data_IF_488969646201
#
_entry.id   IF_488969646201
#
_cell.length_a   1.000
_cell.length_b   1.000
_cell.length_c   1.000
_cell.angle_alpha   90.00
_cell.angle_beta   90.00
_cell.angle_gamma   90.00
#
_symmetry.space_group_name_H-M   'P 1'
#
loop_
_entity.id
_entity.type
_entity.pdbx_description
1 polymer ?
#
# COMPACT_ATOMS: atom_id res chain seq x y z
N UNK A 1 11.58 -0.68 18.88
CA UNK A 1 10.26 -0.64 20.18
C UNK A 1 9.59 0.00 20.64
N UNK A 2 8.78 0.89 20.51
CA UNK A 2 7.33 1.51 20.96
C UNK A 2 6.83 2.49 20.14
N UNK A 3 5.21 1.63 19.98
CA UNK A 3 4.09 2.32 19.68
C UNK A 3 3.97 2.32 20.68
N UNK A 4 3.27 4.11 21.45
CA UNK A 4 2.26 4.34 22.38
C UNK A 4 0.75 4.66 21.74
N UNK A 5 0.06 4.27 21.87
CA UNK A 5 -1.53 4.72 21.60
C UNK A 5 -1.57 5.56 23.19
N UNK A 6 -2.65 6.43 22.34
CA UNK A 6 -3.58 7.43 23.68
C UNK A 6 -5.01 6.93 23.10
N UNK A 7 -5.54 6.16 23.39
CA UNK A 7 -6.81 5.81 23.68
C UNK A 7 -7.39 6.92 24.91
N UNK A 8 -8.91 7.43 24.30
CA UNK A 8 -10.09 7.86 25.13
C UNK A 8 -9.63 8.21 26.58
N UNK A 9 -9.93 9.52 27.04
CA UNK A 9 -10.38 10.12 28.12
C UNK A 9 -12.37 10.22 27.95
N UNK A 10 -12.54 9.05 28.30
CA UNK A 10 -14.31 9.09 28.39
C UNK A 10 -14.81 10.02 30.23
N UNK A 11 -15.66 10.38 30.52
CA UNK A 11 -16.41 10.46 31.19
C UNK A 11 -15.89 11.29 32.65
N UNK A 12 -16.46 12.24 32.61
CA UNK A 12 -16.44 13.00 34.32
C UNK A 12 -17.84 13.58 34.30
N UNK A 13 -18.86 12.93 34.24
CA UNK A 13 -19.96 13.87 35.13
C UNK A 13 -19.81 13.67 36.82
N UNK A 14 -20.11 14.25 37.17
CA UNK A 14 -20.25 14.87 38.64
C UNK A 14 -21.73 15.52 38.94
N UNK A 15 -22.43 14.92 39.14
CA UNK A 15 -23.67 15.38 39.45
C UNK A 15 -23.43 15.62 41.24
N UNK A 16 -23.40 17.44 41.45
CA UNK A 16 -23.34 17.99 42.72
C UNK A 16 -24.74 18.52 43.09
N UNK A 17 -25.61 17.46 44.02
CA UNK A 17 -27.47 17.88 44.81
C UNK A 17 -26.48 17.52 46.13
N UNK A 18 -26.89 18.01 47.40
CA UNK A 18 -27.87 18.21 48.43
C UNK A 18 -26.76 19.51 49.07
N UNK A 19 -27.45 20.56 49.20
CA UNK A 19 -28.17 21.27 50.74
C UNK A 19 -28.16 21.57 51.94
N UNK A 20 -28.03 22.37 52.06
CA UNK A 20 -28.26 23.10 53.63
C UNK A 20 -28.53 24.89 53.57
N UNK A 21 -30.22 24.54 54.48
CA UNK A 21 -30.29 26.03 54.36
C UNK A 21 -30.32 27.17 54.90
N UNK A 22 -30.22 28.62 54.63
CA UNK A 22 -30.78 29.67 55.09
C UNK A 22 -31.47 30.11 53.70
N UNK A 23 -32.87 30.71 54.01
CA UNK A 23 -33.96 31.82 53.43
C UNK A 23 -33.00 32.96 52.81
N UNK A 24 -33.76 32.94 51.16
CA UNK A 24 -34.46 33.47 50.54
C UNK A 24 -34.79 33.47 49.11
N UNK A 25 -36.25 33.90 48.81
CA UNK A 25 -36.46 32.65 47.62
C UNK A 25 -36.18 33.68 46.86
N UNK A 26 -35.53 34.08 46.02
CA UNK A 26 -35.76 34.78 44.96
C UNK A 26 -34.77 34.01 43.32
N UNK A 27 -35.58 33.68 42.57
CA UNK A 27 -35.58 33.03 41.01
C UNK A 27 -34.23 31.92 41.43
N UNK A 28 -35.27 30.48 40.90
CA UNK A 28 -34.66 29.77 40.43
C UNK A 28 -33.80 30.27 39.01
N UNK A 29 -32.46 30.56 39.14
CA UNK A 29 -31.89 30.93 38.05
C UNK A 29 -32.39 30.09 36.94
N UNK A 30 -32.86 30.96 36.14
CA UNK A 30 -33.63 29.95 34.75
C UNK A 30 -32.28 29.73 34.40
N UNK A 31 -31.54 28.73 34.02
CA UNK A 31 -30.65 28.50 32.76
C UNK A 31 -31.14 28.97 31.62
N UNK A 32 -31.04 30.49 31.35
CA UNK A 32 -31.88 30.55 29.85
C UNK A 32 -31.19 30.16 29.15
N UNK A 33 -32.43 28.99 28.02
CA UNK A 33 -32.12 28.64 27.14
C UNK A 33 -31.06 29.54 26.06
N UNK A 34 -29.93 29.11 25.12
CA UNK A 34 -29.08 29.85 25.01
C UNK A 34 -30.23 30.38 23.39
N UNK A 35 -29.31 32.33 23.72
CA UNK A 35 -30.17 32.63 22.72
C UNK A 35 -30.53 32.58 21.44
N UNK A 36 -31.75 31.99 20.48
CA UNK A 36 -31.61 31.76 19.63
C UNK A 36 -30.64 31.57 18.40
N UNK A 37 -29.90 32.83 18.22
CA UNK A 37 -29.30 32.62 17.32
C UNK A 37 -27.84 32.40 17.38
N UNK A 38 -27.37 31.88 19.15
CA UNK A 38 -26.25 31.07 19.62
C UNK A 38 -26.55 29.42 19.26
N UNK A 39 -28.11 28.76 18.95
CA UNK A 39 -28.78 27.64 18.98
C UNK A 39 -27.96 27.21 17.12
N UNK A 40 -29.13 28.39 16.60
CA UNK A 40 -28.75 28.43 15.09
C UNK A 40 -27.26 28.46 14.81
N UNK A 41 -25.95 29.48 15.27
CA UNK A 41 -25.00 29.01 14.78
C UNK A 41 -24.17 27.95 15.13
N UNK A 42 -24.48 26.88 16.21
CA UNK A 42 -24.26 25.87 16.33
C UNK A 42 -24.44 25.16 15.60
N UNK A 43 -25.78 25.07 15.14
CA UNK A 43 -26.12 24.12 13.65
C UNK A 43 -25.33 24.34 12.57
N UNK A 44 -25.61 25.19 11.95
CA UNK A 44 -24.75 25.86 10.94
C UNK A 44 -23.21 25.35 11.77
N UNK A 45 -22.51 25.62 12.44
CA UNK A 45 -21.39 25.18 12.77
C UNK A 45 -21.14 23.12 12.24
N UNK A 46 -22.16 22.78 13.31
CA UNK A 46 -22.41 21.17 12.85
C UNK A 46 -22.78 20.70 11.41
N UNK A 47 -23.72 21.35 10.98
CA UNK A 47 -23.31 20.88 9.08
C UNK A 47 -22.19 21.81 8.52
N UNK A 48 -21.88 22.71 8.71
CA UNK A 48 -20.18 22.64 8.14
C UNK A 48 -19.37 22.13 8.75
N UNK A 49 -19.75 21.48 9.55
CA UNK A 49 -18.13 20.14 10.22
C UNK A 49 -18.11 18.93 9.55
N UNK A 50 -19.98 18.80 9.31
CA UNK A 50 -20.43 17.53 8.65
C UNK A 50 -20.26 17.31 6.71
N UNK A 51 -20.30 18.54 6.10
CA UNK A 51 -20.12 18.54 5.10
C UNK A 51 -18.69 18.84 4.73
N UNK A 52 -17.86 19.06 5.82
CA UNK A 52 -16.39 19.05 5.74
C UNK A 52 -15.76 17.93 5.55
N UNK A 53 -16.60 17.12 6.61
CA UNK A 53 -16.05 15.69 6.70
C UNK A 53 -16.65 14.64 5.74
N UNK A 54 -17.61 15.10 5.07
CA UNK A 54 -18.01 14.46 3.34
C UNK A 54 -17.27 14.49 2.83
N UNK A 55 -16.60 15.99 2.48
CA UNK A 55 -15.71 16.10 1.00
C UNK A 55 -14.36 15.41 1.98
N UNK A 56 -13.91 16.06 3.12
CA UNK A 56 -12.94 14.71 3.02
C UNK A 56 -12.60 12.87 3.02
N UNK A 57 -14.03 12.49 3.16
CA UNK A 57 -14.36 11.06 3.20
C UNK A 57 -13.95 10.50 1.64
N UNK A 58 -14.79 11.39 0.86
CA UNK A 58 -14.94 11.29 -0.39
C UNK A 58 -13.70 11.48 -1.52
N UNK A 59 -12.58 12.75 -0.59
CA UNK A 59 -11.08 12.23 -1.63
C UNK A 59 -10.24 11.67 -0.78
N UNK A 60 -10.76 10.84 0.12
CA UNK A 60 -9.99 9.96 1.13
C UNK A 60 -9.92 8.77 -0.06
N UNK A 61 -11.13 8.28 -0.10
CA UNK A 61 -11.96 7.16 -0.48
C UNK A 61 -10.96 7.61 -2.48
N UNK A 62 -11.84 8.57 -3.03
CA UNK A 62 -10.53 8.53 -4.50
C UNK A 62 -9.10 8.28 -4.44
N UNK A 63 -8.56 8.67 -3.34
CA UNK A 63 -7.21 8.95 -3.37
C UNK A 63 -6.71 7.46 -3.07
N UNK A 64 -7.65 6.46 -2.36
CA UNK A 64 -7.30 5.45 -1.96
C UNK A 64 -7.51 4.12 -3.37
N UNK A 65 -8.46 4.46 -3.67
CA UNK A 65 -8.64 3.99 -5.05
C UNK A 65 -7.48 4.14 -6.23
N UNK A 66 -7.46 5.32 -6.73
CA UNK A 66 -6.41 6.05 -7.62
C UNK A 66 -5.10 5.24 -7.05
N UNK A 67 -4.90 5.02 -5.46
CA UNK A 67 -3.46 4.36 -5.43
C UNK A 67 -4.10 2.70 -5.75
N UNK A 68 -4.81 2.07 -5.32
CA UNK A 68 -5.05 1.13 -5.51
C UNK A 68 -5.02 0.47 -7.31
N UNK A 69 -5.08 1.39 -7.98
CA UNK A 69 -5.55 1.22 -9.84
C UNK A 69 -4.00 1.66 -10.04
N UNK A 70 -3.06 2.49 -9.40
CA UNK A 70 -1.61 2.70 -10.01
C UNK A 70 -0.71 1.28 -9.17
N UNK A 71 -1.09 0.33 -8.36
CA UNK A 71 -0.15 -0.49 -7.72
C UNK A 71 -0.71 -2.01 -8.41
N UNK A 72 -2.52 -1.55 -9.02
CA UNK A 72 -2.29 -2.93 -9.64
C UNK A 72 -1.60 -2.69 -11.42
N UNK A 73 -2.06 -1.74 -11.69
CA UNK A 73 -1.09 -1.44 -13.18
C UNK A 73 0.34 -1.41 -13.24
N UNK A 74 1.28 -1.36 -11.39
CA UNK A 74 2.40 -1.23 -12.17
C UNK A 74 2.92 -2.46 -11.76
N UNK A 75 2.06 -4.03 -10.97
CA UNK A 75 2.18 -5.23 -11.11
C UNK A 75 1.70 -6.17 -12.44
N UNK A 76 0.93 -5.54 -13.44
CA UNK A 76 1.00 -5.92 -14.62
C UNK A 76 1.95 -5.51 -15.42
N UNK A 77 2.50 -4.71 -15.54
CA UNK A 77 3.37 -4.04 -15.72
C UNK A 77 4.86 -4.48 -15.39
N UNK A 78 5.04 -5.46 -14.52
CA UNK A 78 5.99 -6.05 -13.43
C UNK A 78 6.30 -7.43 -14.69
N UNK A 79 4.64 -7.83 -14.74
CA UNK A 79 4.38 -8.95 -14.98
C UNK A 79 5.08 -9.15 -16.35
N UNK A 80 4.81 -7.77 -17.42
CA UNK A 80 5.30 -7.76 -18.79
C UNK A 80 6.82 -7.71 -18.86
N UNK A 81 6.89 -7.12 -18.42
CA UNK A 81 8.95 -6.82 -18.23
C UNK A 81 9.49 -8.31 -17.77
N UNK A 82 8.86 -8.96 -16.86
CA UNK A 82 9.40 -10.57 -16.53
C UNK A 82 9.13 -11.35 -17.53
N UNK A 83 8.30 -11.16 -18.22
CA UNK A 83 8.01 -12.04 -19.52
C UNK A 83 8.63 -12.06 -20.90
N UNK A 84 8.70 -10.43 -20.36
CA UNK A 84 9.55 -10.46 -21.73
C UNK A 84 11.31 -10.20 -21.13
N UNK A 85 11.78 -10.31 -20.00
CA UNK A 85 12.94 -11.05 -20.03
C UNK A 85 12.95 -12.50 -20.14
N UNK A 86 12.50 -13.27 -19.98
CA UNK A 86 11.99 -14.61 -20.14
C UNK A 86 11.77 -15.40 -21.30
N UNK A 87 11.41 -14.27 -21.99
CA UNK A 87 11.11 -14.50 -23.72
C UNK A 87 12.59 -14.62 -24.04
N UNK A 88 13.55 -13.44 -23.86
CA UNK A 88 14.64 -13.23 -24.60
C UNK A 88 15.79 -14.24 -24.09
N UNK A 89 15.45 -14.48 -22.39
CA UNK A 89 16.54 -15.42 -22.13
C UNK A 89 16.21 -17.06 -22.81
N UNK A 90 15.29 -17.21 -23.11
CA UNK A 90 14.73 -18.64 -23.53
C UNK A 90 15.42 -18.16 -25.70
N UNK A 91 15.13 -17.22 -26.05
CA UNK A 91 16.24 -16.90 -27.06
C UNK A 91 17.79 -17.15 -26.95
N UNK A 92 18.02 -16.31 -26.27
CA UNK A 92 19.39 -17.14 -25.76
C UNK A 92 20.45 -18.51 -25.49
N UNK A 93 19.02 -19.06 -25.03
CA UNK A 93 19.65 -20.33 -24.84
C UNK A 93 18.84 -21.10 -26.25
N UNK A 94 18.35 -20.95 -26.67
CA UNK A 94 18.36 -21.68 -27.89
C UNK A 94 19.13 -20.81 -29.00
N UNK A 95 19.64 -19.89 -29.36
CA UNK A 95 21.39 -19.68 -29.56
C UNK A 95 22.53 -20.46 -29.38
N UNK A 96 22.34 -20.69 -27.78
CA UNK A 96 23.26 -21.41 -26.95
C UNK A 96 23.56 -23.33 -27.65
N UNK A 97 22.42 -23.44 -28.07
CA UNK A 97 22.03 -24.36 -28.75
C UNK A 97 22.58 -24.67 -30.10
N UNK A 98 22.06 -23.48 -30.66
CA UNK A 98 22.81 -24.08 -31.96
C UNK A 98 23.71 -23.57 -32.72
N UNK A 99 24.94 -22.67 -31.71
CA UNK A 99 26.44 -22.56 -32.18
C UNK A 99 27.01 -23.49 -31.16
N UNK A 100 26.26 -24.23 -29.94
CA UNK A 100 26.78 -25.92 -29.69
C UNK A 100 27.07 -27.12 -30.93
N UNK A 101 25.87 -26.99 -31.60
CA UNK A 101 25.34 -27.82 -32.55
C UNK A 101 26.23 -27.53 -34.32
N UNK A 102 26.57 -26.06 -33.89
CA UNK A 102 27.81 -25.74 -35.08
C UNK A 102 28.83 -25.83 -34.70
N UNK A 103 29.58 -26.33 -33.93
CA UNK A 103 30.56 -26.57 -33.03
C UNK A 103 31.72 -24.82 -33.12
N UNK A 104 30.46 -24.41 -32.43
CA UNK A 104 30.86 -22.64 -32.37
C UNK A 104 30.52 -22.69 -30.75
N UNK A 105 32.11 -23.39 -30.27
CA UNK A 105 31.91 -22.81 -28.60
C UNK A 105 32.60 -22.06 -28.01
N UNK A 106 33.47 -21.16 -28.66
CA UNK A 106 33.57 -19.99 -28.42
C UNK A 106 32.20 -18.91 -27.80
N UNK A 107 31.73 -18.82 -29.09
CA UNK A 107 30.48 -17.80 -29.12
C UNK A 107 29.36 -18.19 -28.22
N UNK A 108 29.56 -19.63 -28.17
CA UNK A 108 28.23 -20.52 -27.25
C UNK A 108 28.92 -20.08 -25.64
N UNK A 109 29.94 -20.34 -25.23
CA UNK A 109 30.52 -19.98 -24.13
C UNK A 109 30.37 -18.41 -23.71
N UNK A 110 30.48 -17.20 -24.25
CA UNK A 110 30.43 -15.92 -24.47
C UNK A 110 28.73 -16.06 -23.48
N UNK A 111 27.85 -16.09 -24.84
CA UNK A 111 26.22 -15.91 -24.38
C UNK A 111 25.80 -17.17 -23.02
N UNK A 112 26.58 -17.89 -22.74
CA UNK A 112 26.38 -19.03 -21.29
C UNK A 112 27.20 -18.11 -20.29
N UNK A 113 27.77 -16.97 -20.68
CA UNK A 113 28.31 -16.24 -19.32
C UNK A 113 27.45 -14.95 -19.04
N UNK A 114 26.58 -14.80 -20.24
CA UNK A 114 25.35 -13.25 -20.02
C UNK A 114 24.49 -14.46 -19.18
N UNK A 115 24.18 -15.49 -19.86
CA UNK A 115 23.00 -16.60 -18.95
C UNK A 115 23.47 -16.54 -17.35
N UNK A 116 24.69 -16.78 -16.71
CA UNK A 116 24.88 -17.41 -15.80
C UNK A 116 24.43 -15.82 -14.95
N UNK A 117 25.31 -15.05 -15.72
CA UNK A 117 24.80 -13.83 -14.88
C UNK A 117 23.66 -13.49 -14.27
N UNK A 118 22.91 -13.87 -15.36
CA UNK A 118 21.47 -13.50 -14.95
C UNK A 118 20.57 -14.89 -14.20
N UNK A 119 21.39 -15.92 -13.87
CA UNK A 119 20.41 -17.08 -13.80
C UNK A 119 19.89 -16.89 -12.49
N UNK A 120 20.28 -16.23 -11.11
CA UNK A 120 19.43 -16.15 -9.86
C UNK A 120 18.36 -15.31 -10.31
N UNK A 121 17.98 -14.68 -11.19
CA UNK A 121 16.97 -13.29 -11.18
C UNK A 121 15.83 -13.87 -12.09
N UNK A 122 16.31 -15.24 -12.35
CA UNK A 122 14.85 -15.62 -13.45
C UNK A 122 14.13 -17.26 -12.40
N UNK A 123 13.37 -17.36 -13.31
CA UNK A 123 12.34 -18.54 -12.69
C UNK A 123 13.26 -19.93 -12.86
N UNK A 124 12.67 -20.37 -11.63
CA UNK A 124 13.54 -22.07 -11.62
C UNK A 124 13.39 -23.09 -12.84
N UNK A 125 12.27 -22.84 -13.78
CA UNK A 125 12.48 -23.50 -15.15
C UNK A 125 13.55 -23.38 -16.37
N UNK A 126 14.03 -21.57 -16.14
CA UNK A 126 15.18 -21.54 -17.35
C UNK A 126 16.65 -20.90 -16.33
N UNK A 127 16.50 -21.30 -14.76
CA UNK A 127 17.63 -21.75 -13.64
C UNK A 127 18.40 -23.13 -14.46
N UNK A 128 17.06 -24.14 -14.23
CA UNK A 128 17.02 -25.33 -14.38
C UNK A 128 17.83 -25.52 -15.99
N UNK A 129 17.68 -25.08 -16.76
CA UNK A 129 17.77 -25.28 -18.29
C UNK A 129 19.46 -24.47 -18.25
N UNK A 130 19.77 -23.51 -18.02
CA UNK A 130 21.16 -22.67 -17.72
C UNK A 130 22.17 -23.80 -16.80
N UNK A 131 21.88 -24.61 -15.67
CA UNK A 131 22.66 -25.21 -15.26
C UNK A 131 22.71 -26.80 -16.07
N UNK A 132 21.78 -27.11 -16.68
CA UNK A 132 21.95 -27.95 -17.64
C UNK A 132 22.93 -27.51 -19.16
N UNK A 133 22.96 -26.57 -19.24
CA UNK A 133 23.94 -26.06 -20.32
C UNK A 133 25.37 -25.98 -20.13
N UNK A 134 25.29 -25.43 -18.38
CA UNK A 134 26.76 -25.34 -17.70
C UNK A 134 27.29 -26.73 -17.78
N UNK A 135 26.39 -27.39 -17.39
CA UNK A 135 27.45 -29.03 -17.47
C UNK A 135 27.70 -29.37 -18.74
N UNK A 136 26.98 -29.42 -19.55
CA UNK A 136 27.27 -29.93 -20.73
C UNK A 136 28.52 -29.30 -21.03
N UNK A 137 29.05 -27.88 -21.00
CA UNK A 137 30.63 -27.10 -21.61
C UNK A 137 31.54 -27.52 -20.25
N UNK A 138 31.31 -28.40 -19.36
CA UNK A 138 31.89 -28.60 -18.12
C UNK A 138 32.71 -30.39 -18.52
N UNK A 139 31.75 -30.87 -19.60
CA UNK A 139 31.98 -32.40 -19.49
C UNK A 139 32.75 -32.32 -20.86
N UNK A 140 32.85 -30.80 -21.92
CA UNK A 140 33.16 -31.29 -23.10
C UNK A 140 35.14 -30.09 -22.53
#
# INVERSE_FOLDING_TARGET
MKRQTLSALVASWTAVGLIACDRDQASVEQVAAPPAEESRMLDRATEAVKGASERVGEAATATRDAASDAAAAAMDRADGVRGHAEAQTREMIGRVKSFLAEDQKEVARELMNTLSAMKDSLSDGLRAEIERLEAMFSEA
#
